data_IF_214024041476
#
_entry.id   IF_214024041476
#
_cell.length_a   1.000
_cell.length_b   1.000
_cell.length_c   1.000
_cell.angle_alpha   90.00
_cell.angle_beta   90.00
_cell.angle_gamma   90.00
#
_symmetry.space_group_name_H-M   'P 1'
#
loop_
_entity.id
_entity.type
_entity.pdbx_description
1 polymer ?
#
# COMPACT_ATOMS: atom_id res chain seq x y z
N UNK A 1 17.02 1.60 -9.65
CA UNK A 1 16.89 1.90 -8.11
C UNK A 1 17.66 2.69 -7.48
N UNK A 2 17.15 2.93 -6.35
CA UNK A 2 18.25 4.67 -5.68
C UNK A 2 17.83 3.91 -4.00
N UNK A 3 18.40 4.33 -2.89
CA UNK A 3 18.29 4.06 -1.62
C UNK A 3 18.88 5.27 -0.94
N UNK A 4 17.96 6.25 -0.24
CA UNK A 4 17.90 7.06 0.92
C UNK A 4 18.16 6.91 2.37
N UNK A 5 19.01 7.08 3.09
CA UNK A 5 19.32 7.16 4.38
C UNK A 5 18.68 8.22 4.93
N UNK A 6 18.63 7.87 6.06
CA UNK A 6 17.38 8.35 6.98
C UNK A 6 18.79 8.18 8.84
N UNK A 7 19.56 8.72 8.38
CA UNK A 7 20.55 8.15 10.05
C UNK A 7 19.49 9.01 11.77
N UNK A 8 19.81 8.29 12.17
CA UNK A 8 18.61 7.88 13.51
C UNK A 8 17.13 7.76 13.03
N UNK A 9 16.97 7.38 11.99
CA UNK A 9 14.85 6.54 11.55
C UNK A 9 14.51 5.97 12.91
N UNK A 10 13.47 6.40 13.39
CA UNK A 10 13.02 5.77 14.24
C UNK A 10 12.45 4.67 14.64
N UNK A 11 12.15 4.12 12.92
CA UNK A 11 11.26 2.99 12.73
C UNK A 11 12.50 2.14 11.51
N UNK A 12 12.55 2.52 10.30
CA UNK A 12 13.40 1.85 9.34
C UNK A 12 14.78 3.14 8.90
N UNK A 13 15.48 3.03 8.91
CA UNK A 13 17.03 3.74 8.44
C UNK A 13 17.06 3.90 6.87
N UNK A 14 16.26 3.29 6.10
CA UNK A 14 16.66 3.05 4.67
C UNK A 14 15.43 3.09 4.08
N UNK A 15 15.29 3.89 3.08
CA UNK A 15 13.95 4.14 2.14
C UNK A 15 14.48 3.71 0.71
N UNK A 16 13.78 3.12 -0.19
CA UNK A 16 14.05 2.37 -1.20
C UNK A 16 13.32 3.34 -2.61
N UNK A 17 13.96 3.74 -3.47
CA UNK A 17 13.04 4.09 -4.55
C UNK A 17 13.43 3.44 -5.85
N UNK A 18 12.43 3.35 -6.81
CA UNK A 18 11.87 2.82 -7.74
C UNK A 18 11.72 3.79 -9.04
N UNK A 19 11.32 3.45 -10.42
CA UNK A 19 11.32 4.69 -11.66
C UNK A 19 11.66 3.99 -12.76
N UNK A 20 11.58 4.32 -13.74
CA UNK A 20 11.75 4.33 -15.26
C UNK A 20 13.31 4.73 -15.57
N UNK A 21 13.46 6.02 -15.09
CA UNK A 21 14.84 6.48 -15.04
C UNK A 21 15.45 6.74 -13.42
N UNK A 22 16.81 6.96 -13.67
CA UNK A 22 17.80 7.43 -12.36
C UNK A 22 16.94 8.42 -11.97
N UNK A 23 16.87 9.41 -12.11
CA UNK A 23 15.90 10.93 -11.42
C UNK A 23 14.34 10.27 -10.96
N UNK A 24 13.85 9.85 -11.50
CA UNK A 24 12.45 8.78 -10.85
C UNK A 24 12.61 8.27 -9.65
N UNK A 25 13.74 7.41 -10.06
CA UNK A 25 13.92 6.44 -8.90
C UNK A 25 14.95 6.80 -7.20
N UNK A 26 16.07 8.07 -8.02
CA UNK A 26 16.28 8.94 -6.85
C UNK A 26 15.23 9.87 -6.19
N UNK A 27 14.55 10.69 -6.50
CA UNK A 27 12.93 11.26 -6.46
C UNK A 27 12.03 10.63 -5.30
N UNK A 28 11.84 9.62 -6.14
CA UNK A 28 10.94 8.30 -5.10
C UNK A 28 11.55 7.81 -3.93
N UNK A 29 13.01 7.38 -3.75
CA UNK A 29 13.64 7.19 -2.93
C UNK A 29 13.82 8.12 -1.68
N UNK A 30 13.74 9.48 -2.34
CA UNK A 30 14.09 11.01 -1.20
C UNK A 30 12.24 10.74 -0.52
N UNK A 31 11.49 10.80 -1.54
CA UNK A 31 10.13 11.10 -1.17
C UNK A 31 9.56 10.34 -0.44
N UNK A 32 10.09 8.95 -0.19
CA UNK A 32 9.52 7.83 0.86
C UNK A 32 10.09 8.37 1.60
N UNK A 33 11.45 8.64 1.88
CA UNK A 33 12.19 9.11 3.28
C UNK A 33 11.81 10.26 3.68
N UNK A 34 11.20 11.01 3.40
CA UNK A 34 11.01 12.15 3.77
C UNK A 34 9.01 11.71 4.28
N UNK A 35 8.34 11.26 3.26
CA UNK A 35 7.09 10.24 4.56
C UNK A 35 7.46 10.18 5.44
N UNK A 36 8.37 9.20 6.29
CA UNK A 36 8.90 8.38 7.11
C UNK A 36 8.72 9.31 7.87
N UNK A 37 10.25 10.42 7.69
CA UNK A 37 10.45 11.43 8.51
C UNK A 37 9.30 12.14 9.58
N UNK A 38 8.58 12.80 8.60
CA UNK A 38 7.45 13.33 9.32
C UNK A 38 6.28 12.52 9.15
N UNK A 39 6.16 11.57 9.49
CA UNK A 39 5.08 10.74 10.39
C UNK A 39 6.24 9.88 11.84
N UNK A 40 7.22 10.33 11.87
CA UNK A 40 8.06 9.73 13.04
C UNK A 40 7.63 11.53 13.83
N UNK A 41 7.49 12.35 13.46
CA UNK A 41 7.13 13.69 14.32
C UNK A 41 5.95 14.72 13.30
N UNK A 42 4.76 14.41 13.49
CA UNK A 42 3.69 15.22 12.67
C UNK A 42 3.57 16.66 13.16
N UNK A 43 3.19 17.19 11.86
CA UNK A 43 3.28 18.57 12.30
C UNK A 43 1.99 19.16 12.65
N UNK A 44 0.86 18.42 13.44
CA UNK A 44 -0.39 18.61 13.55
C UNK A 44 -0.88 18.82 14.66
N UNK A 45 -1.86 20.02 14.75
CA UNK A 45 -2.35 20.24 16.10
C UNK A 45 -3.11 19.24 16.64
N UNK A 46 -3.07 18.81 17.76
CA UNK A 46 -3.97 17.79 18.50
C UNK A 46 -4.49 18.70 19.49
N UNK A 47 -5.78 17.94 19.77
CA UNK A 47 -6.52 18.12 21.36
C UNK A 47 -6.59 17.00 22.31
N UNK A 48 -6.52 17.31 23.38
CA UNK A 48 -6.81 15.86 24.47
C UNK A 48 -7.97 16.27 24.88
N UNK A 49 -8.46 15.24 24.33
CA UNK A 49 -10.25 14.62 24.83
C UNK A 49 -10.76 13.13 24.83
N UNK A 50 -11.96 13.36 25.60
CA UNK A 50 -12.59 11.95 24.83
C UNK A 50 -13.33 11.93 23.78
N UNK A 51 -13.86 11.06 23.44
CA UNK A 51 -14.54 10.57 22.33
C UNK A 51 -15.78 11.01 23.08
N UNK A 52 -16.79 10.69 23.96
CA UNK A 52 -17.68 11.52 24.79
C UNK A 52 -17.61 13.10 24.57
N UNK A 53 -16.40 13.66 24.88
CA UNK A 53 -16.65 14.74 24.84
C UNK A 53 -16.58 15.27 23.39
N UNK A 54 -16.12 15.35 22.50
CA UNK A 54 -16.39 14.82 21.17
C UNK A 54 -17.57 15.17 20.41
N UNK A 55 -18.00 14.24 20.55
CA UNK A 55 -19.62 13.61 20.57
C UNK A 55 -20.60 15.08 21.23
N UNK A 56 -20.36 15.35 22.27
CA UNK A 56 -21.24 16.13 23.06
C UNK A 56 -20.81 17.53 22.00
N UNK A 57 -19.86 17.62 22.07
CA UNK A 57 -19.37 18.79 21.13
C UNK A 57 -20.03 18.97 19.58
N UNK A 58 -20.53 17.82 19.23
CA UNK A 58 -21.17 17.97 17.90
C UNK A 58 -19.82 17.07 17.02
N UNK A 59 -18.97 16.98 17.27
CA UNK A 59 -17.35 16.60 16.28
C UNK A 59 -17.76 15.50 15.81
N UNK A 60 -17.50 15.16 14.74
CA UNK A 60 -17.52 13.74 14.01
C UNK A 60 -15.77 13.47 14.41
N UNK A 61 -15.65 11.82 14.44
CA UNK A 61 -14.73 10.92 14.89
C UNK A 61 -14.69 9.70 14.83
N UNK A 62 -13.41 9.18 14.42
CA UNK A 62 -13.46 7.67 14.49
C UNK A 62 -12.45 7.37 15.05
N UNK A 63 -12.45 6.36 16.47
CA UNK A 63 -11.38 5.21 17.03
C UNK A 63 -10.36 4.87 16.18
N UNK A 64 -10.49 4.53 15.18
CA UNK A 64 -9.96 3.38 13.94
C UNK A 64 -9.50 2.83 14.50
N UNK A 65 -10.20 1.61 15.39
CA UNK A 65 -10.42 0.34 16.23
C UNK A 65 -10.04 -0.78 15.14
N UNK A 66 -10.01 -0.49 13.65
CA UNK A 66 -9.57 -1.49 13.01
C UNK A 66 -8.23 -1.47 13.15
N UNK A 67 -6.94 -0.44 13.43
CA UNK A 67 -5.74 -0.44 13.42
C UNK A 67 -5.18 -0.73 14.67
N UNK A 68 -6.39 -0.90 15.91
CA UNK A 68 -5.86 -1.62 17.35
C UNK A 68 -4.46 -2.40 17.09
N UNK A 69 -3.73 -1.88 18.07
CA UNK A 69 -2.63 -3.15 18.22
C UNK A 69 -3.07 -4.50 18.56
N UNK A 70 -1.46 -5.92 18.40
CA UNK A 70 -2.12 -7.21 18.67
C UNK A 70 -2.22 -6.81 20.50
N UNK A 71 -3.13 -7.06 21.23
CA UNK A 71 -2.73 -6.99 22.82
C UNK A 71 -2.78 -5.79 23.17
N UNK A 72 -3.50 -4.81 22.69
CA UNK A 72 -3.70 -3.39 22.82
C UNK A 72 -5.67 -3.37 23.02
N UNK A 73 -6.21 -2.04 23.69
CA UNK A 73 -7.55 -2.07 23.84
C UNK A 73 -8.01 -1.12 23.13
N UNK A 74 -8.95 -1.27 22.54
CA UNK A 74 -9.65 -0.21 22.15
C UNK A 74 -9.89 1.16 23.30
N UNK A 75 -10.21 2.43 22.54
CA UNK A 75 -10.24 4.19 23.14
C UNK A 75 -11.40 3.36 23.32
N UNK A 76 -11.48 4.08 24.80
CA UNK A 76 -12.92 3.97 25.58
C UNK A 76 -13.49 5.18 25.29
N UNK A 77 -14.61 5.11 25.68
CA UNK A 77 -15.42 6.35 25.22
C UNK A 77 -15.14 7.55 26.22
N UNK A 78 -14.69 7.37 27.14
CA UNK A 78 -14.71 8.83 28.60
C UNK A 78 -13.01 8.84 28.74
N UNK A 79 -12.26 8.05 28.16
CA UNK A 79 -10.57 8.18 27.85
C UNK A 79 -9.71 9.41 27.29
N UNK A 80 -9.48 9.91 27.81
CA UNK A 80 -8.88 11.27 27.02
C UNK A 80 -7.58 10.57 26.33
N UNK A 81 -7.44 10.91 25.19
CA UNK A 81 -6.52 10.47 23.91
C UNK A 81 -6.19 11.90 23.27
N UNK A 82 -4.97 12.14 22.51
CA UNK A 82 -4.66 13.01 21.38
C UNK A 82 -5.17 12.89 20.14
N UNK A 83 -6.26 13.76 20.06
CA UNK A 83 -6.76 13.80 18.88
C UNK A 83 -6.70 15.17 17.63
N UNK A 84 -6.36 14.58 16.40
CA UNK A 84 -5.51 15.58 15.40
C UNK A 84 -6.89 15.31 14.40
N UNK A 85 -6.89 16.87 13.74
CA UNK A 85 -7.99 16.97 12.87
C UNK A 85 -8.06 16.77 11.51
N UNK A 86 -8.64 15.57 10.64
CA UNK A 86 -8.48 15.35 9.07
C UNK A 86 -9.63 15.96 8.60
N UNK A 87 -10.09 15.21 7.38
CA UNK A 87 -11.07 15.36 6.47
C UNK A 87 -11.67 14.00 5.90
N UNK A 88 -12.78 14.07 5.74
CA UNK A 88 -13.64 12.98 5.17
C UNK A 88 -13.18 13.29 4.04
N UNK A 89 -12.69 12.72 3.14
CA UNK A 89 -12.92 13.11 1.17
C UNK A 89 -14.11 13.09 0.67
N UNK A 90 -14.80 12.17 1.51
CA UNK A 90 -16.24 11.92 0.25
C UNK A 90 -17.46 12.70 0.73
N UNK A 91 -17.26 13.62 2.19
CA UNK A 91 -18.18 13.95 2.55
C UNK A 91 -18.40 15.70 2.79
N UNK A 92 -16.67 15.72 2.70
CA UNK A 92 -16.03 16.99 2.74
C UNK A 92 -15.97 17.54 4.23
N UNK A 93 -16.66 16.87 5.27
CA UNK A 93 -15.84 16.98 6.51
C UNK A 93 -15.31 16.98 7.56
N UNK A 94 -14.99 17.60 8.39
CA UNK A 94 -13.86 18.17 9.40
C UNK A 94 -14.20 16.20 10.10
N UNK A 95 -12.93 15.78 10.71
CA UNK A 95 -13.15 14.24 11.23
C UNK A 95 -11.93 14.16 12.55
N UNK A 96 -12.62 13.78 13.65
CA UNK A 96 -11.08 14.02 14.58
C UNK A 96 -10.93 12.09 14.63
N UNK A 97 -9.34 12.16 14.46
CA UNK A 97 -8.65 10.39 14.58
C UNK A 97 -7.47 10.68 15.48
N UNK A 98 -7.02 9.60 16.42
CA UNK A 98 -6.35 9.32 17.00
C UNK A 98 -5.03 9.78 16.43
N UNK A 99 -4.25 10.76 16.96
CA UNK A 99 -2.73 11.32 16.30
C UNK A 99 -1.59 9.96 16.17
N UNK A 100 -1.84 9.51 17.20
CA UNK A 100 -1.21 7.97 17.56
C UNK A 100 -1.05 6.77 16.89
N UNK A 101 -2.04 6.57 15.58
CA UNK A 101 -2.44 6.17 14.66
C UNK A 101 -2.20 6.95 13.56
N UNK A 102 -1.11 7.78 13.40
CA UNK A 102 -0.40 8.15 11.75
C UNK A 102 1.24 7.95 12.20
N UNK A 103 1.12 8.12 13.61
CA UNK A 103 2.48 7.54 13.93
C UNK A 103 3.57 6.60 13.71
N UNK A 104 4.58 6.82 13.04
CA UNK A 104 5.38 5.70 12.56
C UNK A 104 6.57 5.76 13.48
N UNK A 105 6.84 5.95 14.73
CA UNK A 105 8.04 5.82 15.49
C UNK A 105 7.94 4.64 16.35
N UNK A 106 8.76 3.67 16.15
CA UNK A 106 9.15 2.82 16.63
C UNK A 106 10.09 2.39 18.19
N UNK A 107 10.31 3.81 18.41
CA UNK A 107 11.01 3.59 19.89
C UNK A 107 10.29 4.21 20.73
N UNK A 108 9.32 3.73 20.41
CA UNK A 108 7.90 4.46 21.51
C UNK A 108 6.58 2.83 21.51
N UNK A 109 6.16 3.40 22.50
CA UNK A 109 5.14 1.83 22.45
C UNK A 109 3.60 2.66 22.24
N UNK A 110 3.03 2.15 21.15
CA UNK A 110 1.56 2.69 20.80
C UNK A 110 0.74 1.21 20.87
N UNK A 111 -0.49 1.92 21.03
CA UNK A 111 -1.84 1.36 20.86
C UNK A 111 -2.08 0.79 19.55
N UNK A 112 -1.53 2.02 18.53
CA UNK A 112 -2.25 1.35 16.98
C UNK A 112 -0.92 0.64 16.59
N UNK A 113 -1.46 -0.40 15.44
CA UNK A 113 -0.47 -0.69 14.29
C UNK A 113 0.39 0.48 14.07
N UNK A 114 1.34 0.47 13.89
CA UNK A 114 2.32 1.29 13.46
C UNK A 114 2.49 0.38 11.98
N UNK A 115 2.40 0.98 11.11
CA UNK A 115 2.28 1.16 9.11
C UNK A 115 2.26 1.84 8.58
N UNK A 116 2.97 1.78 7.42
CA UNK A 116 3.02 3.18 6.67
C UNK A 116 1.91 3.24 5.60
N UNK A 117 1.15 2.17 5.47
CA UNK A 117 -0.24 2.03 4.82
C UNK A 117 -0.80 2.93 5.02
N UNK A 118 -0.86 3.96 3.62
CA UNK A 118 -1.93 4.96 3.32
C UNK A 118 -0.78 6.16 3.64
N UNK A 119 0.27 6.29 4.03
CA UNK A 119 1.02 6.72 4.28
C UNK A 119 1.79 7.09 2.71
N UNK A 120 1.56 8.37 2.48
CA UNK A 120 2.46 9.02 1.25
C UNK A 120 2.82 10.79 1.31
N UNK A 121 3.24 10.74 0.34
CA UNK A 121 3.55 12.15 0.22
C UNK A 121 3.21 12.85 -1.23
N UNK A 122 3.90 14.10 -1.98
CA UNK A 122 3.44 14.69 -3.36
C UNK A 122 4.19 15.84 -3.37
N UNK A 123 4.18 16.11 -4.38
CA UNK A 123 4.29 17.94 -5.22
C UNK A 123 3.03 19.04 -4.74
N UNK A 124 1.94 18.26 -4.48
CA UNK A 124 0.78 18.56 -3.82
C UNK A 124 -0.09 18.32 -3.07
N UNK A 125 -0.47 18.77 -1.91
CA UNK A 125 -1.64 17.57 -1.50
C UNK A 125 -2.58 16.57 -2.22
N UNK A 126 -2.89 17.07 -3.46
CA UNK A 126 -4.05 16.31 -4.13
C UNK A 126 -3.19 14.89 -4.21
N UNK A 127 -1.95 15.01 -5.15
CA UNK A 127 -1.42 13.75 -5.33
C UNK A 127 -0.96 13.22 -4.11
N UNK A 128 -0.17 13.50 -3.28
CA UNK A 128 -0.54 13.05 -1.91
C UNK A 128 -1.16 11.81 -1.66
N UNK A 129 -2.18 12.42 -1.53
CA UNK A 129 -3.77 11.98 -0.91
C UNK A 129 -4.42 10.68 -1.97
N UNK A 130 -4.07 11.39 -3.41
CA UNK A 130 -4.32 10.09 -4.68
C UNK A 130 -3.32 8.80 -4.59
N UNK A 131 -2.32 9.31 -3.90
CA UNK A 131 -1.02 8.50 -3.54
C UNK A 131 -1.02 7.45 -2.53
N UNK A 132 -1.90 7.71 -1.46
CA UNK A 132 -2.06 7.18 -0.27
C UNK A 132 -3.74 6.74 -0.65
N UNK A 133 -4.43 6.89 -1.09
CA UNK A 133 -6.07 5.99 -1.05
C UNK A 133 -5.48 4.93 -2.51
N UNK A 134 -4.90 5.35 -3.55
CA UNK A 134 -4.61 4.01 -4.24
C UNK A 134 -3.88 2.88 -3.59
N UNK A 135 -2.89 3.02 -3.13
CA UNK A 135 -1.87 2.43 -2.13
C UNK A 135 -3.08 1.69 -0.86
N UNK A 136 -3.91 2.33 -0.17
CA UNK A 136 -5.11 1.60 0.53
C UNK A 136 -6.29 0.58 -0.42
N UNK A 137 -6.28 1.17 -1.47
CA UNK A 137 -6.93 0.04 -2.39
C UNK A 137 -6.03 -0.92 -3.18
N UNK A 138 -4.74 -0.97 -3.53
CA UNK A 138 -3.81 -1.70 -3.55
C UNK A 138 -4.26 -3.13 -2.29
N UNK A 139 -3.96 -2.35 -1.41
CA UNK A 139 -3.58 -3.25 0.58
C UNK A 139 -4.72 -4.07 0.24
N UNK A 140 -5.82 -3.82 0.16
CA UNK A 140 -7.78 -3.99 0.35
C UNK A 140 -7.75 -5.13 -1.53
N UNK A 141 -7.19 -4.57 -2.43
CA UNK A 141 -7.11 -6.19 -3.52
C UNK A 141 -6.66 -7.00 -3.31
N UNK A 142 -5.35 -6.42 -2.79
CA UNK A 142 -4.29 -8.09 -2.34
C UNK A 142 -4.63 -9.00 -1.14
N UNK A 143 -5.46 -8.30 -0.48
CA UNK A 143 -5.65 -8.58 1.32
C UNK A 143 -6.57 -9.84 0.52
N UNK A 144 -8.26 -9.32 -0.22
CA UNK A 144 -9.06 -10.21 -0.93
C UNK A 144 -8.78 -10.85 -1.71
N UNK A 145 -7.70 -10.56 -2.71
CA UNK A 145 -7.03 -11.90 -3.37
C UNK A 145 -6.41 -12.34 -3.05
N UNK A 146 -5.81 -12.68 -2.17
CA UNK A 146 -5.07 -13.78 -0.90
C UNK A 146 -5.98 -15.09 -0.54
N UNK A 147 -6.98 -14.43 -0.44
CA UNK A 147 -8.14 -15.02 0.63
C UNK A 147 -8.64 -15.71 -0.62
N UNK A 148 -8.91 -15.46 -2.02
CA UNK A 148 -9.60 -16.15 -2.86
C UNK A 148 -8.79 -17.74 -3.13
N UNK A 149 -9.46 -18.46 -4.11
CA UNK A 149 -8.56 -20.41 -3.94
C UNK A 149 -7.40 -19.84 -5.10
N UNK A 150 -6.87 -20.54 -4.51
CA UNK A 150 -5.10 -20.81 -5.50
C UNK A 150 -5.63 -20.84 -7.12
N UNK A 151 -6.97 -21.65 -7.41
CA UNK A 151 -7.59 -21.96 -8.85
C UNK A 151 -7.82 -20.52 -9.63
N UNK A 152 -8.24 -19.73 -8.21
CA UNK A 152 -9.18 -18.48 -9.26
C UNK A 152 -8.13 -17.15 -9.07
N UNK A 153 -7.11 -17.63 -8.42
CA UNK A 153 -6.03 -16.54 -8.45
C UNK A 153 -4.75 -16.85 -9.29
N UNK A 154 -4.49 -18.09 -9.88
CA UNK A 154 -3.89 -18.32 -10.97
C UNK A 154 -4.63 -18.63 -12.40
N UNK A 155 -5.74 -18.37 -12.46
CA UNK A 155 -6.65 -18.13 -13.56
C UNK A 155 -6.53 -16.95 -13.96
N UNK A 156 -5.93 -15.94 -13.13
CA UNK A 156 -6.30 -14.12 -13.60
C UNK A 156 -4.64 -13.80 -13.64
N UNK A 157 -3.78 -14.75 -14.02
CA UNK A 157 -2.69 -14.37 -14.60
C UNK A 157 -2.63 -13.94 -16.26
N UNK A 158 -2.19 -12.59 -16.01
CA UNK A 158 -2.24 -11.68 -17.34
C UNK A 158 -1.42 -11.91 -18.49
N UNK A 159 -1.09 -12.14 -19.39
CA UNK A 159 -0.36 -12.14 -20.49
C UNK A 159 0.38 -10.44 -20.80
N UNK A 160 1.56 -9.94 -20.71
CA UNK A 160 1.83 -8.58 -20.78
C UNK A 160 1.22 -8.39 -22.00
N UNK A 161 0.83 -8.83 -23.09
CA UNK A 161 0.41 -8.73 -24.47
C UNK A 161 -0.90 -7.84 -23.98
N UNK A 162 -1.56 -7.97 -23.42
CA UNK A 162 -2.99 -7.81 -23.37
C UNK A 162 -2.92 -6.05 -22.32
N UNK A 163 -1.64 -5.58 -22.47
CA UNK A 163 -1.21 -3.79 -21.66
C UNK A 163 -1.68 -3.42 -23.04
N UNK A 164 -1.30 -4.13 -24.52
CA UNK A 164 -1.05 -3.41 -25.58
C UNK A 164 -0.34 -2.14 -25.03
N UNK A 165 0.79 -1.94 -24.41
CA UNK A 165 1.79 -0.90 -24.24
C UNK A 165 2.96 -1.38 -24.41
N UNK A 166 4.34 -0.66 -24.99
CA UNK A 166 5.38 -0.29 -25.12
C UNK A 166 6.52 -0.97 -24.30
N UNK A 167 5.92 0.11 -22.93
CA UNK A 167 6.52 0.20 -21.41
C UNK A 167 6.41 -1.03 -20.89
N UNK A 168 5.41 -1.90 -20.62
CA UNK A 168 5.18 -2.69 -20.16
C UNK A 168 5.62 -3.89 -21.09
N UNK A 169 5.95 -4.10 -22.61
CA UNK A 169 6.64 -4.91 -23.47
C UNK A 169 8.27 -4.63 -23.13
N UNK A 170 8.76 -3.43 -22.72
CA UNK A 170 10.13 -3.25 -22.41
C UNK A 170 10.44 -3.49 -21.10
N UNK A 171 9.66 -3.26 -20.08
CA UNK A 171 10.17 -3.90 -19.14
C UNK A 171 10.10 -5.53 -18.59
N UNK A 172 9.14 -6.00 -19.30
CA UNK A 172 8.79 -7.33 -19.17
C UNK A 172 10.63 -8.09 -20.46
N UNK A 173 11.05 -7.59 -21.18
CA UNK A 173 12.43 -7.98 -22.04
C UNK A 173 13.25 -7.43 -20.91
N UNK A 174 13.20 -6.80 -19.99
CA UNK A 174 14.64 -6.77 -19.40
C UNK A 174 14.89 -7.53 -18.22
N UNK A 175 13.51 -7.85 -17.76
CA UNK A 175 13.53 -8.93 -16.77
C UNK A 175 14.23 -9.90 -17.43
N UNK A 176 13.59 -10.51 -18.45
CA UNK A 176 13.91 -11.82 -19.12
C UNK A 176 15.18 -11.67 -19.79
N UNK A 177 15.54 -10.97 -19.99
CA UNK A 177 17.29 -10.65 -20.43
C UNK A 177 18.23 -11.16 -19.16
N UNK A 178 17.57 -10.57 -18.10
CA UNK A 178 17.87 -11.05 -16.97
C UNK A 178 17.86 -12.01 -16.46
N UNK A 179 17.98 -13.33 -16.89
CA UNK A 179 17.21 -14.57 -16.73
C UNK A 179 16.20 -14.90 -15.36
N UNK A 180 15.13 -14.10 -15.38
CA UNK A 180 14.25 -13.67 -14.31
C UNK A 180 12.88 -14.28 -15.84
N UNK A 181 11.77 -14.91 -14.36
CA UNK A 181 10.51 -14.77 -15.03
C UNK A 181 9.13 -14.14 -14.60
N UNK A 182 8.36 -13.12 -14.74
CA UNK A 182 7.58 -12.20 -14.05
C UNK A 182 6.28 -13.02 -14.44
N UNK A 183 5.11 -12.90 -13.17
CA UNK A 183 3.85 -13.35 -13.95
C UNK A 183 2.92 -12.03 -13.25
N UNK A 184 1.97 -11.74 -14.06
CA UNK A 184 1.27 -10.75 -13.96
C UNK A 184 0.23 -10.80 -13.42
N UNK A 185 -0.61 -10.80 -12.33
CA UNK A 185 -2.29 -11.32 -11.72
C UNK A 185 -3.08 -10.14 -11.65
N UNK A 186 -4.26 -10.07 -12.74
CA UNK A 186 -5.17 -9.08 -12.01
C UNK A 186 -6.31 -9.82 -10.82
N UNK A 187 -5.48 -8.34 -9.80
CA UNK A 187 -5.92 -8.80 -8.00
C UNK A 187 -7.26 -7.76 -7.95
N UNK A 188 -7.79 -6.98 -9.00
CA UNK A 188 -8.72 -5.99 -9.08
C UNK A 188 -9.93 -6.20 -8.32
N UNK A 189 -10.45 -5.61 -7.30
CA UNK A 189 -11.81 -5.80 -6.79
C UNK A 189 -12.55 -5.44 -6.93
N UNK A 190 -14.04 -5.35 -6.13
CA UNK A 190 -15.22 -4.49 -6.34
C UNK A 190 -15.27 -3.30 -6.53
N UNK A 191 -14.11 -2.82 -5.81
CA UNK A 191 -13.81 -1.13 -6.12
C UNK A 191 -13.89 -0.82 -7.70
N UNK A 192 -13.41 -1.61 -8.44
CA UNK A 192 -13.41 -1.38 -9.68
C UNK A 192 -11.79 -0.51 -10.23
N UNK A 193 -11.13 -0.17 -9.30
CA UNK A 193 -10.21 0.23 -9.62
C UNK A 193 -8.80 -0.51 -10.31
N UNK A 194 -8.21 -0.38 -11.44
CA UNK A 194 -7.46 -1.19 -11.77
C UNK A 194 -6.33 -1.78 -10.49
N UNK A 195 -5.89 -3.07 -10.07
CA UNK A 195 -4.99 -3.14 -9.17
C UNK A 195 -4.38 -4.70 -9.51
N UNK A 196 -2.99 -4.46 -10.04
CA UNK A 196 -2.42 -5.83 -10.78
C UNK A 196 -1.34 -6.24 -9.68
N UNK A 197 -0.79 -7.52 -9.12
CA UNK A 197 0.37 -7.96 -8.38
C UNK A 197 1.21 -8.55 -9.58
N UNK A 198 2.53 -8.54 -9.02
CA UNK A 198 3.46 -9.33 -9.87
C UNK A 198 4.61 -10.24 -9.26
N UNK A 199 4.70 -11.30 -9.87
CA UNK A 199 5.40 -12.34 -8.75
C UNK A 199 6.72 -12.36 -10.24
N UNK A 200 7.80 -12.37 -9.22
CA UNK A 200 9.23 -12.22 -10.38
C UNK A 200 10.49 -13.27 -9.49
N UNK A 201 10.74 -14.20 -10.40
CA UNK A 201 11.47 -15.60 -9.70
C UNK A 201 12.60 -15.69 -10.78
N UNK A 202 13.51 -16.92 -11.11
CA UNK A 202 14.52 -17.31 -11.62
C UNK A 202 13.57 -17.98 -13.07
N UNK A 203 14.13 -17.56 -14.15
CA UNK A 203 13.50 -18.02 -14.95
C UNK A 203 13.87 -19.89 -15.33
N UNK A 204 14.83 -20.45 -14.56
CA UNK A 204 14.97 -21.69 -14.72
C UNK A 204 15.30 -22.47 -13.27
N UNK A 205 14.84 -23.03 -13.23
CA UNK A 205 14.79 -23.72 -11.66
C UNK A 205 15.64 -24.54 -11.74
N UNK A 206 17.09 -24.84 -10.63
CA UNK A 206 17.54 -25.70 -10.37
C UNK A 206 17.11 -26.35 -9.43
N UNK A 207 16.74 -27.62 -9.72
CA UNK A 207 16.68 -28.55 -8.16
C UNK A 207 15.66 -27.59 -6.85
N UNK A 208 14.70 -27.78 -7.48
CA UNK A 208 13.48 -27.62 -6.28
C UNK A 208 13.45 -26.75 -4.84
N UNK A 209 14.53 -26.47 -4.84
CA UNK A 209 15.17 -25.63 -3.77
C UNK A 209 14.95 -23.67 -3.55
N UNK A 210 14.14 -23.16 -4.36
CA UNK A 210 13.77 -21.67 -4.56
C UNK A 210 13.49 -21.51 -2.97
N UNK A 211 14.49 -20.31 -2.33
CA UNK A 211 14.52 -19.29 -1.41
C UNK A 211 13.57 -18.06 -1.62
N UNK A 212 13.22 -17.81 -0.43
CA UNK A 212 12.12 -17.01 -0.40
C UNK A 212 12.46 -15.59 -1.07
N UNK A 213 14.16 -15.47 -0.85
CA UNK A 213 14.52 -14.19 -1.28
C UNK A 213 14.95 -14.03 -2.86
N UNK A 214 14.50 -15.39 -3.60
CA UNK A 214 14.35 -15.52 -4.81
C UNK A 214 13.37 -15.17 -5.50
N UNK A 215 12.11 -15.25 -5.02
CA UNK A 215 10.94 -15.59 -4.99
C UNK A 215 10.57 -13.45 -4.83
N UNK A 216 10.21 -12.38 -5.50
CA UNK A 216 9.60 -11.30 -4.96
C UNK A 216 8.41 -10.89 -5.45
N UNK A 217 7.49 -10.06 -4.97
CA UNK A 217 6.77 -9.62 -5.05
C UNK A 217 6.57 -8.28 -5.43
N UNK A 218 4.92 -7.65 -5.69
CA UNK A 218 5.14 -6.06 -6.25
C UNK A 218 3.95 -5.77 -6.47
N UNK A 219 2.98 -4.89 -5.60
CA UNK A 219 1.78 -4.65 -6.60
C UNK A 219 1.89 -3.13 -6.62
N UNK A 220 0.40 -3.05 -7.31
CA UNK A 220 0.25 -1.64 -8.24
C UNK A 220 -1.26 -1.21 -8.52
N UNK A 221 -1.81 -0.12 -7.15
CA UNK A 221 -3.48 0.41 -8.02
C UNK A 221 -3.32 1.63 -8.71
N UNK A 222 -3.93 1.91 -10.20
CA UNK A 222 -4.23 3.08 -10.39
C UNK A 222 -5.36 3.42 -11.43
N UNK A 223 -6.05 4.25 -11.75
CA UNK A 223 -7.17 4.03 -12.94
C UNK A 223 -6.60 3.76 -14.56
N UNK A 224 -5.14 3.80 -14.47
CA UNK A 224 -4.81 3.28 -15.48
C UNK A 224 -3.76 1.71 -15.51
N UNK A 225 -4.35 0.69 -15.80
CA UNK A 225 -3.89 -0.57 -15.69
C UNK A 225 -2.83 -0.64 -16.12
N UNK A 226 -2.79 0.13 -17.17
CA UNK A 226 -0.84 0.34 -17.52
C UNK A 226 0.09 1.11 -16.24
N UNK A 227 -0.38 1.35 -15.88
CA UNK A 227 0.48 2.36 -14.87
C UNK A 227 0.32 1.19 -13.44
N UNK A 228 -0.72 1.00 -13.39
CA UNK A 228 -0.98 -0.57 -12.10
C UNK A 228 0.00 -1.10 -12.61
N UNK A 229 0.46 -1.67 -13.91
CA UNK A 229 0.92 -2.99 -14.30
C UNK A 229 2.61 -2.50 -13.78
N UNK A 230 2.84 -1.60 -14.41
CA UNK A 230 4.30 -0.95 -14.55
C UNK A 230 4.71 -0.50 -13.03
N UNK A 231 3.59 -0.20 -11.88
CA UNK A 231 4.19 0.22 -10.58
C UNK A 231 4.63 -1.54 -10.25
N UNK A 232 3.42 -2.56 -10.42
CA UNK A 232 4.18 -3.76 -10.13
C UNK A 232 5.10 -4.24 -10.52
N UNK A 233 5.40 -4.07 -11.43
CA UNK A 233 6.62 -4.70 -12.19
C UNK A 233 7.99 -4.08 -11.69
N UNK A 234 7.66 -2.79 -11.29
CA UNK A 234 8.60 -1.81 -10.95
C UNK A 234 8.77 -2.15 -9.51
N UNK A 235 8.17 -2.45 -8.52
CA UNK A 235 8.03 -2.98 -6.66
C UNK A 235 8.58 -4.55 -7.26
N UNK A 236 8.15 -5.11 -7.86
CA UNK A 236 9.09 -6.51 -7.36
C UNK A 236 10.44 -6.63 -7.80
N UNK A 237 10.81 -5.65 -8.83
CA UNK A 237 12.28 -5.54 -9.48
C UNK A 237 12.74 -4.78 -8.07
N UNK A 238 11.88 -3.66 -6.99
CA UNK A 238 12.87 -3.39 -6.18
C UNK A 238 12.77 -4.44 -4.78
N UNK A 239 11.52 -5.08 -4.26
CA UNK A 239 11.76 -5.88 -3.80
C UNK A 239 12.70 -6.86 -3.81
N UNK A 240 13.51 -7.54 -4.89
CA UNK A 240 14.46 -8.21 -5.26
C UNK A 240 15.92 -7.24 -4.48
N UNK A 241 15.62 -6.07 -5.18
CA UNK A 241 17.33 -5.77 -5.00
C UNK A 241 17.21 -5.18 -3.51
N UNK A 242 16.28 -4.97 -2.73
CA UNK A 242 16.09 -5.20 -1.09
C UNK A 242 16.61 -6.19 -0.52
N UNK A 243 16.70 -7.37 -1.09
CA UNK A 243 17.17 -8.26 -0.41
C UNK A 243 18.51 -8.77 -0.27
N UNK A 244 18.73 -8.44 -2.16
CA UNK A 244 20.03 -8.26 -2.83
C UNK A 244 21.68 -7.61 -2.02
N UNK A 245 20.76 -5.95 -1.66
CA UNK A 245 21.60 -5.28 -0.79
C UNK A 245 21.95 -5.71 0.69
N UNK A 246 21.01 -6.48 0.72
CA UNK A 246 20.73 -6.96 2.18
C UNK A 246 21.00 -5.44 3.41
N UNK A 247 20.76 -4.51 2.62
CA UNK A 247 20.66 -3.23 3.62
C UNK A 247 19.71 -2.94 4.58
N UNK A 248 18.73 -3.23 4.62
CA UNK A 248 17.70 -3.32 5.55
C UNK A 248 17.37 -3.87 7.03
N UNK A 249 17.55 -3.02 7.99
CA UNK A 249 17.50 -3.12 9.08
C UNK A 249 16.72 -4.35 10.03
N UNK A 250 15.42 -4.26 9.29
CA UNK A 250 14.72 -5.15 9.27
C UNK A 250 14.37 -6.48 8.66
N UNK A 251 15.30 -7.08 8.14
CA UNK A 251 15.45 -8.18 7.79
C UNK A 251 16.29 -9.12 8.35
N UNK A 252 15.52 -10.31 8.47
CA UNK A 252 16.62 -11.18 9.89
C UNK A 252 17.40 -12.10 8.47
N UNK A 253 18.07 -12.56 9.12
CA UNK A 253 18.77 -13.83 8.73
C UNK A 253 18.27 -15.11 8.02
N UNK A 254 17.00 -15.32 9.40
CA UNK A 254 16.21 -16.99 8.83
C UNK A 254 15.38 -16.59 7.46
N UNK A 255 15.32 -15.40 6.68
CA UNK A 255 14.49 -15.11 5.76
C UNK A 255 15.68 -15.71 4.56
N UNK A 256 16.46 -15.67 4.53
CA UNK A 256 17.52 -15.85 3.64
C UNK A 256 17.41 -17.06 3.30
N UNK A 257 17.29 -17.88 4.30
CA UNK A 257 17.45 -20.13 4.33
C UNK A 257 16.05 -20.23 3.98
N UNK A 258 15.13 -19.53 4.26
CA UNK A 258 13.72 -20.30 4.27
C UNK A 258 13.47 -20.58 2.53
N UNK A 259 13.06 -21.73 2.48
CA UNK A 259 11.93 -21.79 1.18
C UNK A 259 10.81 -20.94 0.76
N UNK A 260 11.07 -20.73 -0.23
CA UNK A 260 9.61 -19.78 -1.05
C UNK A 260 8.43 -21.35 -0.88
N UNK A 261 7.24 -20.63 -0.34
CA UNK A 261 5.93 -20.76 -0.02
C UNK A 261 5.64 -21.82 -1.68
N UNK A 262 4.85 -22.99 -1.46
CA UNK A 262 4.82 -23.78 -2.75
C UNK A 262 4.00 -23.04 -3.83
N UNK A 263 3.13 -22.43 -3.42
CA UNK A 263 2.02 -21.79 -3.94
C UNK A 263 2.84 -20.39 -4.78
N UNK A 264 3.79 -20.10 -4.28
CA UNK A 264 4.27 -18.52 -4.50
C UNK A 264 4.87 -19.24 -5.36
N UNK A 265 5.49 -20.73 -5.54
CA UNK A 265 6.64 -21.19 -6.48
C UNK A 265 5.48 -21.40 -7.75
N UNK A 266 4.53 -21.89 -7.27
CA UNK A 266 3.31 -22.23 -8.46
C UNK A 266 2.84 -21.25 -9.26
N UNK A 267 2.93 -19.99 -8.36
CA UNK A 267 2.92 -18.84 -8.93
C UNK A 267 3.17 -18.44 -10.42
N UNK A 268 4.68 -18.56 -10.25
CA UNK A 268 5.77 -18.12 -11.20
C UNK A 268 5.24 -19.55 -12.37
N UNK A 269 5.07 -20.78 -12.13
CA UNK A 269 4.36 -21.52 -13.06
C UNK A 269 2.41 -20.95 -14.16
N UNK A 270 1.98 -20.42 -13.23
CA UNK A 270 0.59 -19.65 -13.97
C UNK A 270 0.94 -19.06 -15.64
N UNK A 271 0.10 -20.00 -16.05
CA UNK A 271 0.20 -19.59 -17.23
C UNK A 271 -0.65 -18.15 -17.79
N UNK A 272 0.25 -17.35 -18.48
CA UNK A 272 -0.46 -16.26 -18.57
C UNK A 272 -1.74 -16.33 -19.79
N UNK A 273 -2.91 -15.72 -19.76
CA UNK A 273 -3.79 -15.68 -20.96
C UNK A 273 -4.04 -14.41 -21.42
N UNK A 274 -4.07 -14.32 -22.33
CA UNK A 274 -4.53 -12.83 -23.21
C UNK A 274 -6.36 -12.32 -22.93
N UNK A 275 -5.76 -11.22 -22.52
CA UNK A 275 -7.32 -10.94 -21.40
C UNK A 275 -8.15 -9.49 -21.90
N UNK A 276 -8.88 -9.03 -21.86
CA UNK A 276 -9.38 -7.80 -21.94
C UNK A 276 -8.99 -6.83 -20.62
N UNK A 277 -8.04 -6.43 -20.37
CA UNK A 277 -8.03 -5.23 -19.17
C UNK A 277 -8.83 -4.36 -18.91
N UNK A 278 -9.51 -3.90 -18.10
CA UNK A 278 -9.73 -2.93 -17.63
C UNK A 278 -9.73 -1.53 -18.44
N UNK A 279 -10.93 -1.14 -19.34
CA UNK A 279 -10.40 -0.17 -19.81
C UNK A 279 -10.04 1.52 -19.07
N UNK A 280 -8.75 1.76 -19.47
CA UNK A 280 -8.19 3.00 -18.91
C UNK A 280 -8.93 4.28 -19.01
N UNK A 281 -8.83 4.60 -17.72
CA UNK A 281 -9.54 6.67 -17.55
C UNK A 281 -8.97 7.19 -18.30
N UNK A 282 -10.19 7.37 -19.15
CA UNK A 282 -9.96 8.78 -20.70
C UNK A 282 -9.48 10.11 -19.44
N UNK A 283 -9.57 9.65 -18.37
CA UNK A 283 -9.26 11.37 -17.35
C UNK A 283 -7.70 11.51 -17.54
N UNK A 284 -7.65 12.98 -17.50
CA UNK A 284 -6.07 12.55 -17.59
C UNK A 284 -6.00 14.21 -16.11
N UNK A 285 -4.45 13.90 -15.39
CA UNK A 285 -4.37 14.21 -14.04
C UNK A 285 -4.63 13.92 -12.94
N UNK A 286 -4.39 14.50 -11.64
CA UNK A 286 -4.06 14.20 -10.70
C UNK A 286 -5.73 14.50 -10.00
N UNK A 287 -6.08 15.46 -9.65
CA UNK A 287 -7.50 16.11 -9.61
C UNK A 287 -8.73 15.13 -10.17
N UNK A 288 -8.72 14.84 -11.62
CA UNK A 288 -9.76 13.98 -12.28
C UNK A 288 -9.46 12.31 -11.81
N UNK A 289 -8.42 11.87 -11.66
CA UNK A 289 -8.13 10.41 -10.74
C UNK A 289 -8.66 10.13 -9.10
N UNK A 290 -8.08 11.22 -8.45
CA UNK A 290 -8.59 11.81 -7.07
C UNK A 290 -10.11 10.87 -7.33
N UNK A 291 -11.02 12.21 -7.99
CA UNK A 291 -12.04 12.24 -8.09
C UNK A 291 -12.63 10.92 -8.09
N UNK A 292 -12.02 10.19 -9.90
CA UNK A 292 -12.36 8.99 -10.34
C UNK A 292 -12.37 8.13 -8.84
N UNK A 293 -11.63 7.61 -8.52
CA UNK A 293 -11.23 6.89 -6.89
C UNK A 293 -11.86 6.85 -5.97
N UNK A 294 -12.71 8.20 -5.22
CA UNK A 294 -13.44 8.10 -4.23
C UNK A 294 -14.60 8.21 -4.56
N UNK A 295 -14.62 8.13 -6.07
CA UNK A 295 -16.25 8.00 -6.74
C UNK A 295 -16.49 6.93 -6.32
N UNK A 296 -15.28 5.64 -7.07
CA UNK A 296 -15.43 4.35 -7.36
C UNK A 296 -15.68 3.66 -5.31
N UNK A 297 -15.10 4.47 -4.70
CA UNK A 297 -15.48 4.06 -2.90
C UNK A 297 -16.52 4.21 -2.81
N UNK A 298 -17.51 5.44 -3.03
CA UNK A 298 -18.93 5.72 -2.78
C UNK A 298 -19.43 4.81 -2.84
N UNK A 299 -19.52 4.36 -4.54
CA UNK A 299 -20.21 3.74 -5.54
C UNK A 299 -20.72 2.17 -4.59
N UNK A 300 -19.47 1.80 -3.77
CA UNK A 300 -19.05 0.94 -3.25
C UNK A 300 -19.48 1.04 -1.51
N UNK A 301 -20.16 2.25 -0.75
CA UNK A 301 -20.53 2.80 0.51
C UNK A 301 -19.05 2.32 1.24
N UNK A 302 -17.99 2.90 0.64
CA UNK A 302 -16.64 2.75 1.90
C UNK A 302 -16.52 4.13 2.07
N UNK A 303 -17.00 4.37 3.30
CA UNK A 303 -16.69 4.98 3.86
C UNK A 303 -16.15 5.27 5.49
N UNK A 304 -16.16 5.58 6.31
CA UNK A 304 -14.95 7.40 5.72
C UNK A 304 -13.67 7.31 4.68
N UNK A 305 -13.30 8.19 3.99
CA UNK A 305 -12.19 8.23 3.35
C UNK A 305 -11.64 9.89 4.09
N UNK A 306 -10.74 9.12 4.87
CA UNK A 306 -10.13 10.57 6.20
C UNK A 306 -8.70 10.64 5.63
N UNK A 307 -8.26 11.38 5.07
CA UNK A 307 -7.25 12.05 4.90
C UNK A 307 -6.40 13.18 6.31
N UNK A 308 -5.72 12.99 6.77
CA UNK A 308 -4.87 13.88 7.93
C UNK A 308 -3.42 14.06 6.81
N UNK A 309 -3.80 15.46 6.95
CA UNK A 309 -2.22 15.94 6.64
C UNK A 309 -1.29 16.17 7.69
N UNK A 310 0.07 15.86 7.54
CA UNK A 310 1.27 15.55 8.24
C UNK A 310 2.31 16.11 8.43
N UNK A 311 2.66 17.25 7.18
CA UNK A 311 4.05 18.09 7.02
C UNK A 311 3.22 19.52 7.30
N UNK A 312 4.10 19.73 8.11
CA UNK A 312 4.23 21.53 8.00
C UNK A 312 3.76 22.19 6.41
N UNK A 313 2.93 23.07 6.31
CA UNK A 313 2.58 23.80 4.57
C UNK A 313 3.78 24.63 4.82
N UNK A 314 4.70 25.15 5.19
CA UNK A 314 5.73 25.68 4.76
C UNK A 314 6.86 24.92 3.82
N UNK A 315 6.63 23.12 4.15
CA UNK A 315 7.57 22.54 3.42
C UNK A 315 7.09 22.57 1.91
N UNK A 316 8.07 21.98 0.71
CA UNK A 316 7.63 22.18 -0.64
C UNK A 316 7.20 20.86 -0.70
N UNK A 317 6.54 19.88 0.10
CA UNK A 317 5.78 19.35 -0.02
C UNK A 317 5.63 18.79 0.53
N UNK A 318 4.27 17.86 0.45
CA UNK A 318 2.99 17.37 0.86
C UNK A 318 3.01 16.19 1.72
N UNK A 319 3.21 15.37 2.95
CA UNK A 319 2.84 14.42 3.36
C UNK A 319 2.04 14.08 4.44
N UNK A 320 0.78 12.68 3.71
CA UNK A 320 -0.81 12.82 4.68
C UNK A 320 -0.54 11.53 4.98
N UNK A 321 -1.79 11.03 5.93
CA UNK A 321 -1.84 9.70 6.27
C UNK A 321 -3.18 10.00 5.68
N UNK A 322 -3.64 8.62 4.86
CA UNK A 322 -4.74 8.32 4.53
C UNK A 322 -5.41 7.00 5.36
N UNK A 323 -7.00 7.24 6.59
CA UNK A 323 -7.57 6.35 6.85
C UNK A 323 -8.46 5.83 6.05
N UNK A 324 -9.04 4.53 5.68
CA UNK A 324 -10.09 4.17 5.01
C UNK A 324 -10.37 2.83 6.06
N UNK A 325 -11.12 2.83 7.23
CA UNK A 325 -11.45 2.11 8.13
C UNK A 325 -12.46 0.83 7.60
N UNK A 326 -12.86 1.27 6.28
CA UNK A 326 -14.19 -0.06 5.93
C UNK A 326 -13.15 -0.90 4.72
N UNK A 327 -11.82 -0.26 4.58
CA UNK A 327 -11.21 -1.46 3.95
C UNK A 327 -9.84 -2.23 4.19
N UNK A 328 -9.72 -3.21 3.72
CA UNK A 328 -9.00 -4.57 4.42
C UNK A 328 -7.63 -3.74 4.64
N UNK A 329 -6.71 -4.30 5.92
CA UNK A 329 -4.55 -4.11 5.88
C UNK A 329 -4.27 -4.95 5.51
N UNK A 330 -3.02 -5.04 5.40
CA UNK A 330 -2.11 -6.36 5.27
C UNK A 330 -2.01 -7.07 6.54
N UNK A 331 -1.70 -8.22 6.10
CA UNK A 331 -0.41 -8.73 7.36
C UNK A 331 0.48 -7.75 8.19
N UNK A 332 -0.07 -8.23 9.72
CA UNK A 332 0.00 -7.37 10.56
C UNK A 332 -0.14 -7.85 12.14
N UNK A 333 0.35 -6.72 13.27
CA UNK A 333 0.25 -7.55 14.37
C UNK A 333 -0.91 -6.42 15.00
N UNK A 334 -2.08 -6.16 13.68
CA UNK A 334 -3.20 -6.01 14.94
C UNK A 334 -4.22 -7.14 15.69
N UNK A 335 -4.78 -6.24 16.47
CA UNK A 335 -5.79 -7.01 17.14
C UNK A 335 -6.87 -7.90 16.24
N UNK A 336 -7.55 -7.40 15.12
CA UNK A 336 -8.38 -7.47 14.39
C UNK A 336 -7.69 -7.79 13.19
N UNK A 337 -7.33 -8.98 12.54
CA UNK A 337 -7.29 -9.36 11.26
C UNK A 337 -7.61 -9.33 10.03
N UNK A 338 -8.77 -9.63 9.95
CA UNK A 338 -9.67 -9.73 9.21
C UNK A 338 -11.04 -8.19 9.28
N UNK A 339 -11.55 -7.53 8.49
CA UNK A 339 -12.14 -6.49 8.45
C UNK A 339 -13.77 -7.22 7.64
N UNK A 340 -14.72 -6.23 7.54
CA UNK A 340 -16.07 -7.05 7.07
C UNK A 340 -15.74 -7.63 5.32
N UNK A 341 -14.59 -7.04 4.89
CA UNK A 341 -14.55 -7.41 2.81
C UNK A 341 -14.47 -8.57 2.84
N UNK A 342 -13.14 -8.51 3.79
CA UNK A 342 -12.34 -10.19 4.07
C UNK A 342 -13.44 -11.04 4.54
N UNK A 343 -14.01 -11.10 5.43
CA UNK A 343 -14.97 -11.92 6.21
C UNK A 343 -16.25 -12.49 4.90
N UNK A 344 -16.92 -11.11 4.26
CA UNK A 344 -18.02 -11.72 3.44
C UNK A 344 -16.65 -12.27 1.99
N UNK A 345 -16.00 -12.00 1.86
CA UNK A 345 -15.21 -12.99 0.68
C UNK A 345 -15.08 -14.22 1.16
N UNK A 346 -14.81 -14.55 2.30
CA UNK A 346 -14.28 -15.72 3.19
C UNK A 346 -15.83 -16.56 3.34
N UNK A 347 -16.64 -16.22 3.86
CA UNK A 347 -18.48 -16.62 3.07
C UNK A 347 -18.73 -16.83 2.44
N UNK A 348 -18.91 -15.92 1.10
CA UNK A 348 -19.30 -15.84 -0.14
C UNK A 348 -18.54 -16.94 -1.11
N UNK A 349 -17.37 -16.97 -0.94
CA UNK A 349 -16.16 -17.60 -2.36
C UNK A 349 -16.23 -19.19 -2.45
#
# INVERSE_FOLDING_TARGET
MWCAYVPNGRSVAIAQGKGLTDDDAKASAVMEALERVVANRPAVPTLRTSARDLRAAGFAFDTLACLIGRHEGDIRLDEPVDWALGKDLLTDREIYVPVDAALLDRTRRNRFWMSSDGLASGNTPQEAVLHAVLERIERDAYCLWQIGSEADRLARCIDPVSFNDPLVDELGSKIEAAGLAMRLFDMTSDIAVPCVTAVLGPSKRRDSNIRFVEVTGGSGAHPSPVRAAVRAMTEAVQSRITYISGARDDLSQDVFQRLAPPETVRALDAMPVVCNVIAASQRHGVGPHLDEVLNALREREIAPVIALPLSDRALPFHVVKVFIPGLENPEGARARRFGARAIAKAVFS
#
